data_IF_666645446628
#
_entry.id   IF_666645446628
#
_cell.length_a   1.000
_cell.length_b   1.000
_cell.length_c   1.000
_cell.angle_alpha   90.00
_cell.angle_beta   90.00
_cell.angle_gamma   90.00
#
_symmetry.space_group_name_H-M   'P 1'
#
loop_
_entity.id
_entity.type
_entity.pdbx_description
1 polymer ?
#
# COMPACT_ATOMS: atom_id res chain seq x y z
N UNK A 1 1.63 -11.75 -5.34
CA UNK A 1 2.33 -12.92 -6.53
C UNK A 1 1.11 -13.88 -6.42
N UNK A 2 1.05 -14.74 -5.70
CA UNK A 2 -0.08 -15.90 -5.49
C UNK A 2 -1.63 -15.13 -5.37
N UNK A 3 -1.96 -14.44 -4.86
CA UNK A 3 -3.29 -13.58 -5.41
C UNK A 3 -3.64 -13.24 -6.66
N UNK A 4 -2.81 -12.61 -8.06
CA UNK A 4 -2.55 -12.49 -9.04
C UNK A 4 -2.65 -13.83 -9.84
N UNK A 5 -1.94 -14.85 -9.30
CA UNK A 5 -2.00 -16.25 -9.81
C UNK A 5 -3.56 -16.86 -9.64
N UNK A 6 -4.06 -17.23 -8.51
CA UNK A 6 -5.24 -17.64 -7.90
C UNK A 6 -6.49 -16.79 -8.39
N UNK A 7 -6.63 -15.80 -8.43
CA UNK A 7 -7.57 -14.97 -9.32
C UNK A 7 -7.36 -15.13 -10.87
N UNK A 8 -6.18 -15.56 -11.51
CA UNK A 8 -6.44 -15.73 -12.95
C UNK A 8 -5.99 -14.54 -13.54
N UNK A 9 -5.52 -13.88 -12.87
CA UNK A 9 -4.66 -12.09 -13.30
C UNK A 9 -3.67 -12.92 -14.13
N UNK A 10 -3.44 -11.60 -15.25
CA UNK A 10 -2.23 -11.66 -16.04
C UNK A 10 -1.55 -10.11 -15.63
N UNK A 11 0.01 -10.08 -16.03
CA UNK A 11 0.54 -8.57 -16.09
C UNK A 11 0.95 -8.06 -17.26
N UNK A 12 0.11 -8.06 -18.33
CA UNK A 12 0.14 -7.77 -19.23
C UNK A 12 -0.62 -6.83 -20.03
N UNK A 13 -0.37 -5.88 -20.27
CA UNK A 13 -0.90 -4.65 -21.52
C UNK A 13 -1.56 -5.14 -22.32
N UNK A 14 -2.83 -4.63 -23.44
CA UNK A 14 -3.66 -4.78 -24.13
C UNK A 14 -2.68 -4.69 -25.27
N UNK A 15 -1.17 -4.29 -25.31
CA UNK A 15 -0.25 -3.93 -26.19
C UNK A 15 0.98 -5.23 -25.91
N UNK A 16 0.29 -6.59 -24.88
CA UNK A 16 1.26 -7.39 -24.76
C UNK A 16 2.46 -6.92 -24.57
N UNK A 17 3.16 -5.50 -23.84
CA UNK A 17 3.61 -5.36 -22.97
C UNK A 17 4.09 -5.93 -21.88
N UNK A 18 5.31 -6.67 -21.57
CA UNK A 18 5.09 -6.72 -19.73
C UNK A 18 5.40 -5.92 -18.71
N UNK A 19 4.11 -5.78 -17.57
CA UNK A 19 4.11 -4.85 -16.49
C UNK A 19 4.68 -5.74 -15.32
N UNK A 20 5.20 -4.49 -15.02
CA UNK A 20 6.14 -4.69 -13.00
C UNK A 20 4.99 -3.97 -12.58
N UNK A 21 4.29 -4.85 -11.81
CA UNK A 21 2.95 -4.36 -10.85
C UNK A 21 3.08 -3.92 -9.67
N UNK A 22 3.17 -2.83 -8.90
CA UNK A 22 3.17 -2.52 -7.82
C UNK A 22 1.74 -2.80 -6.78
N UNK A 23 1.26 -3.72 -8.04
CA UNK A 23 -0.87 -3.97 -6.73
C UNK A 23 -1.59 -3.63 -7.79
N UNK A 24 -2.68 -4.98 -7.53
CA UNK A 24 -3.96 -4.82 -8.14
C UNK A 24 -5.08 -4.85 -7.16
N UNK A 25 -6.11 -4.43 -7.40
CA UNK A 25 -7.40 -4.53 -7.08
C UNK A 25 -8.23 -4.42 -7.62
N UNK A 26 -9.56 -4.95 -6.94
CA UNK A 26 -11.17 -4.59 -7.25
C UNK A 26 -11.53 -3.57 -6.25
N UNK A 27 -11.72 -3.04 -7.39
CA UNK A 27 -13.02 -1.75 -6.03
C UNK A 27 -14.27 -1.92 -7.07
N UNK A 28 -15.52 -2.18 -6.22
CA UNK A 28 -16.36 -2.18 -6.45
C UNK A 28 -17.92 -1.89 -5.83
N UNK A 29 -19.00 -1.51 -6.18
CA UNK A 29 -20.26 -0.44 -5.01
C UNK A 29 -21.37 -0.91 -5.72
N UNK A 30 -21.84 -1.29 -4.50
CA UNK A 30 -23.71 -1.22 -4.92
C UNK A 30 -24.40 -0.91 -3.80
N UNK A 31 -25.98 -0.97 -4.28
CA UNK A 31 -26.73 -0.55 -3.35
C UNK A 31 -27.92 -1.09 -3.78
N UNK A 32 -28.56 -1.84 -2.67
CA UNK A 32 -29.53 -2.64 -2.63
C UNK A 32 -29.66 -3.61 -3.55
N UNK A 33 -28.17 -4.63 -3.83
CA UNK A 33 -27.88 -5.27 -4.76
C UNK A 33 -27.50 -5.03 -6.50
N UNK A 34 -27.46 -3.80 -6.57
CA UNK A 34 -27.61 -3.04 -7.89
C UNK A 34 -26.31 -2.28 -7.77
N UNK A 35 -25.29 -2.55 -8.64
CA UNK A 35 -23.64 -2.38 -8.97
C UNK A 35 -23.51 -0.79 -9.28
N UNK A 36 -23.19 0.04 -8.58
CA UNK A 36 -23.10 1.50 -8.55
C UNK A 36 -21.93 1.74 -9.74
N UNK A 37 -21.79 3.48 -10.03
CA UNK A 37 -20.41 3.94 -11.10
C UNK A 37 -20.31 5.01 -10.28
N UNK A 38 -19.48 5.73 -10.84
CA UNK A 38 -18.60 6.55 -10.20
C UNK A 38 -19.83 7.76 -10.84
N UNK A 39 -20.30 8.54 -9.77
CA UNK A 39 -21.08 10.02 -11.08
C UNK A 39 -20.17 10.46 -11.90
N UNK A 40 -21.14 10.81 -13.19
CA UNK A 40 -20.24 12.05 -14.03
C UNK A 40 -19.48 13.00 -13.19
N UNK A 41 -18.31 13.92 -13.61
CA UNK A 41 -17.24 14.62 -13.32
C UNK A 41 -16.72 14.61 -12.12
N UNK A 42 -17.51 12.93 -11.26
CA UNK A 42 -16.31 12.95 -10.28
C UNK A 42 -15.06 11.69 -10.49
N UNK A 43 -14.24 11.58 -9.34
CA UNK A 43 -13.49 10.96 -9.40
C UNK A 43 -13.39 10.18 -7.68
N UNK A 44 -12.93 8.63 -7.51
CA UNK A 44 -12.56 7.96 -6.62
C UNK A 44 -10.90 7.92 -6.27
N UNK A 45 -10.43 8.65 -5.23
CA UNK A 45 -9.28 8.44 -4.83
C UNK A 45 -8.48 6.91 -4.27
N UNK A 46 -8.08 6.67 -4.89
CA UNK A 46 -7.00 5.28 -4.60
C UNK A 46 -5.94 5.49 -4.49
N UNK A 47 -5.58 4.89 -2.79
CA UNK A 47 -4.58 4.99 -2.01
C UNK A 47 -3.74 3.62 -2.38
N UNK A 48 -2.91 3.84 -3.32
CA UNK A 48 -1.93 2.29 -3.15
C UNK A 48 -0.56 2.50 -1.85
N UNK A 49 -0.39 1.79 -1.30
CA UNK A 49 0.63 2.06 -0.20
C UNK A 49 1.57 0.70 -0.88
N UNK A 50 3.00 1.67 -0.70
CA UNK A 50 4.24 1.21 -1.63
C UNK A 50 5.49 1.65 -0.87
N UNK A 51 6.05 0.55 0.11
CA UNK A 51 7.35 0.47 0.72
C UNK A 51 8.50 1.06 0.25
N UNK A 52 8.53 1.43 -1.04
CA UNK A 52 9.17 2.24 -1.78
C UNK A 52 8.66 2.91 -3.82
N UNK A 53 8.46 4.11 -3.42
CA UNK A 53 8.38 4.38 -4.86
C UNK A 53 9.37 3.74 -6.04
N UNK A 54 8.58 3.63 -7.73
CA UNK A 54 9.24 3.05 -8.42
C UNK A 54 8.68 4.35 -9.41
N UNK A 55 9.93 4.96 -10.16
CA UNK A 55 9.49 6.21 -10.94
C UNK A 55 8.71 5.25 -12.45
N UNK A 56 7.29 5.82 -13.11
CA UNK A 56 6.69 5.42 -13.98
C UNK A 56 5.63 4.83 -13.59
N UNK A 57 5.73 4.51 -12.40
CA UNK A 57 4.13 3.56 -11.93
C UNK A 57 2.77 4.58 -12.72
N UNK A 58 1.99 4.12 -12.78
CA UNK A 58 0.52 4.62 -13.91
C UNK A 58 -0.43 3.75 -13.01
N UNK A 59 -1.70 4.50 -13.04
CA UNK A 59 -2.73 3.32 -12.87
C UNK A 59 -3.40 3.12 -14.56
N UNK A 60 -3.56 1.76 -14.59
CA UNK A 60 -4.00 0.96 -15.48
C UNK A 60 -5.47 0.23 -15.40
N UNK A 61 -6.65 0.02 -15.94
CA UNK A 61 -7.95 -0.28 -15.96
C UNK A 61 -7.73 -1.46 -16.46
N UNK A 62 -8.36 -2.76 -15.86
CA UNK A 62 -8.61 -4.32 -16.05
C UNK A 62 -9.58 -4.55 -17.35
N UNK A 63 -9.00 -4.28 -18.46
CA UNK A 63 -10.38 -4.73 -19.65
C UNK A 63 -9.89 -6.10 -20.11
N UNK A 64 -11.86 -6.65 -20.26
CA UNK A 64 -11.65 -8.22 -20.59
C UNK A 64 -12.90 -8.74 -19.06
N UNK A 65 -13.87 -10.00 -19.77
CA UNK A 65 -14.40 -10.42 -19.16
C UNK A 65 -14.07 -11.53 -18.18
N UNK A 66 -14.17 -12.07 -17.26
CA UNK A 66 -14.04 -12.85 -16.10
C UNK A 66 -13.69 -14.12 -16.77
N UNK A 67 -14.21 -14.72 -18.40
CA UNK A 67 -14.02 -16.18 -18.40
C UNK A 67 -12.57 -15.63 -19.82
N UNK A 68 -11.85 -14.19 -19.78
CA UNK A 68 -10.93 -13.86 -20.86
C UNK A 68 -10.10 -13.54 -19.80
N UNK A 69 -8.47 -13.89 -20.22
CA UNK A 69 -7.72 -13.01 -19.50
C UNK A 69 -7.33 -11.62 -19.56
N UNK A 70 -7.68 -10.76 -18.10
CA UNK A 70 -7.71 -10.02 -18.46
C UNK A 70 -6.25 -8.80 -18.71
N UNK A 71 -6.33 -7.80 -19.60
CA UNK A 71 -5.85 -7.42 -20.19
C UNK A 71 -5.32 -5.36 -19.46
N UNK A 72 -4.33 -4.95 -18.99
CA UNK A 72 -4.26 -3.85 -18.57
C UNK A 72 -4.22 -2.58 -19.44
N UNK A 73 -5.02 -1.61 -19.39
CA UNK A 73 -4.85 -0.29 -20.40
C UNK A 73 -5.19 0.76 -19.18
N UNK A 74 -3.36 1.68 -19.97
CA UNK A 74 -2.84 2.88 -19.29
C UNK A 74 -4.57 3.70 -19.06
N UNK A 75 -4.86 4.26 -18.09
CA UNK A 75 -6.18 5.33 -18.19
C UNK A 75 -5.58 6.98 -18.21
N UNK A 76 -5.79 6.91 -19.42
CA UNK A 76 -5.25 8.48 -20.16
C UNK A 76 -5.95 9.48 -19.66
N UNK A 77 -5.62 10.82 -19.45
CA UNK A 77 -4.49 10.91 -19.38
C UNK A 77 -4.24 11.15 -17.66
N UNK A 78 -5.16 10.89 -16.96
CA UNK A 78 -5.04 10.55 -15.33
C UNK A 78 -4.52 9.52 -15.05
N UNK A 79 -3.28 8.52 -15.57
CA UNK A 79 -2.57 7.81 -15.14
C UNK A 79 -1.94 8.18 -13.97
N UNK A 80 -0.97 9.25 -13.70
CA UNK A 80 0.10 9.53 -13.57
C UNK A 80 -0.64 9.47 -11.87
N UNK A 81 0.40 9.41 -10.89
CA UNK A 81 0.08 9.42 -9.33
C UNK A 81 0.24 11.14 -9.07
N UNK A 82 -0.78 11.28 -8.54
CA UNK A 82 -0.85 12.60 -7.88
C UNK A 82 -0.03 12.92 -6.48
N UNK A 83 0.74 14.23 -6.55
CA UNK A 83 1.94 14.80 -5.84
C UNK A 83 0.75 14.84 -4.96
N UNK A 84 0.95 14.84 -3.32
CA UNK A 84 0.42 14.90 -2.46
C UNK A 84 1.02 16.56 -1.82
N UNK A 85 0.45 17.42 -1.58
CA UNK A 85 0.90 18.65 -1.70
C UNK A 85 0.48 19.10 0.17
N UNK A 86 1.50 19.28 0.92
CA UNK A 86 1.19 19.39 2.35
C UNK A 86 1.80 21.01 2.83
N UNK A 87 1.30 21.64 3.78
CA UNK A 87 2.22 22.48 4.46
C UNK A 87 2.77 22.03 5.42
N UNK A 88 3.89 22.26 5.38
CA UNK A 88 4.32 22.19 6.78
C UNK A 88 4.10 23.17 8.04
N UNK A 89 4.55 24.57 7.61
CA UNK A 89 4.31 25.81 8.10
C UNK A 89 3.23 26.86 7.71
N UNK A 90 1.82 26.46 7.63
CA UNK A 90 0.71 27.12 7.47
C UNK A 90 0.58 28.41 8.17
N UNK A 91 -0.08 29.60 8.24
CA UNK A 91 -0.32 30.71 9.18
C UNK A 91 -1.18 30.40 9.98
N UNK A 92 -1.77 28.91 10.32
CA UNK A 92 -2.44 28.40 11.36
C UNK A 92 -2.48 26.67 11.58
N UNK A 93 -1.58 26.52 12.27
CA UNK A 93 -1.29 24.99 12.98
C UNK A 93 -2.72 24.29 13.12
N UNK A 94 -2.98 22.89 12.87
CA UNK A 94 -4.03 22.49 12.99
C UNK A 94 -3.79 22.16 14.90
N UNK A 95 -5.35 21.71 15.31
CA UNK A 95 -5.32 21.48 16.51
C UNK A 95 -6.21 20.67 16.74
N UNK A 96 -5.94 20.15 18.31
CA UNK A 96 -6.89 18.82 18.71
C UNK A 96 -6.91 19.29 19.94
N UNK A 97 -8.81 19.32 20.24
CA UNK A 97 -9.04 20.02 21.53
C UNK A 97 -8.31 20.94 22.18
N UNK A 98 -7.62 21.13 23.37
CA UNK A 98 -6.97 22.58 23.87
C UNK A 98 -5.62 22.26 23.87
N UNK A 99 -5.30 21.38 23.04
CA UNK A 99 -3.71 21.52 22.61
C UNK A 99 -3.09 19.85 22.90
N UNK A 100 -1.72 19.20 22.75
CA UNK A 100 -1.03 18.17 23.03
C UNK A 100 -1.88 17.40 24.34
N UNK A 101 -1.70 17.76 25.30
CA UNK A 101 -2.42 17.62 26.81
C UNK A 101 -3.21 16.80 26.51
N UNK A 102 -4.63 16.69 26.03
CA UNK A 102 -5.77 16.01 25.68
C UNK A 102 -4.96 14.66 24.86
N UNK A 103 -4.65 14.74 23.72
CA UNK A 103 -4.22 13.95 23.33
C UNK A 103 -3.09 12.64 23.93
N UNK A 104 -3.00 12.96 25.16
CA UNK A 104 -1.92 12.30 26.33
C UNK A 104 -3.26 11.83 27.01
N UNK A 105 -3.98 12.21 27.22
CA UNK A 105 -5.43 11.40 28.35
C UNK A 105 -5.54 10.16 27.17
N UNK A 106 -6.03 9.77 26.43
CA UNK A 106 -6.09 9.09 25.07
C UNK A 106 -5.23 8.11 25.03
N UNK A 107 -3.80 8.14 24.95
CA UNK A 107 -2.98 6.91 25.67
C UNK A 107 -3.03 6.50 26.34
N UNK A 108 -3.30 5.12 26.15
CA UNK A 108 -3.11 3.37 27.09
C UNK A 108 -1.69 3.37 27.19
N UNK A 109 -1.23 3.11 28.71
CA UNK A 109 -0.06 2.27 28.37
C UNK A 109 0.04 0.77 28.34
N UNK A 110 0.83 0.37 26.96
CA UNK A 110 0.44 -1.05 26.60
C UNK A 110 1.04 -2.08 27.98
N UNK A 111 0.17 -3.40 27.97
CA UNK A 111 0.79 -4.52 29.09
C UNK A 111 1.98 -4.64 29.34
N UNK A 112 2.65 -4.97 27.87
CA UNK A 112 3.71 -5.65 27.42
C UNK A 112 5.27 -4.26 27.61
N UNK A 113 4.86 -3.09 27.19
CA UNK A 113 5.69 -2.15 27.88
C UNK A 113 5.60 -2.03 29.41
N UNK A 114 4.70 -2.19 30.10
CA UNK A 114 4.52 -2.27 31.52
C UNK A 114 5.63 -3.64 32.37
N UNK A 115 5.38 -4.37 31.42
CA UNK A 115 5.78 -5.34 32.19
C UNK A 115 7.54 -5.95 32.17
N UNK A 116 7.83 -4.73 31.07
CA UNK A 116 9.37 -4.53 30.73
C UNK A 116 10.00 -3.59 31.13
N UNK A 117 8.85 -2.64 31.65
CA UNK A 117 9.34 -1.34 31.94
C UNK A 117 9.81 -0.28 30.54
N UNK A 118 9.20 -0.68 29.83
CA UNK A 118 9.98 -0.07 28.34
C UNK A 118 9.41 1.66 28.43
N UNK A 119 10.11 2.69 28.69
CA UNK A 119 9.79 3.82 28.15
C UNK A 119 10.68 4.64 27.40
N UNK A 120 10.52 6.03 26.75
CA UNK A 120 10.78 7.15 26.27
C UNK A 120 10.47 7.48 25.64
N UNK A 121 10.45 8.30 24.19
CA UNK A 121 9.44 9.55 23.76
C UNK A 121 9.36 8.54 22.00
N UNK A 122 8.01 8.27 21.86
CA UNK A 122 7.38 7.94 20.55
C UNK A 122 7.26 9.10 19.68
N UNK A 123 7.23 9.32 18.21
CA UNK A 123 7.41 10.17 17.47
C UNK A 123 6.50 9.66 16.65
N UNK A 124 5.29 10.06 16.18
CA UNK A 124 4.76 10.16 14.83
C UNK A 124 3.88 11.08 14.18
N UNK A 125 4.37 10.90 12.54
CA UNK A 125 3.90 11.86 11.30
C UNK A 125 2.89 10.96 10.71
N UNK A 126 2.02 12.02 10.72
CA UNK A 126 0.72 11.97 10.36
C UNK A 126 0.36 13.70 9.02
N UNK A 127 -0.83 13.65 8.29
CA UNK A 127 -1.23 14.64 8.06
C UNK A 127 -2.39 14.99 8.38
N UNK A 128 -3.03 16.25 8.81
CA UNK A 128 -4.46 16.81 9.36
C UNK A 128 -4.98 17.02 7.93
N UNK A 129 -6.23 16.82 7.06
CA UNK A 129 -6.77 17.09 6.14
C UNK A 129 -7.53 18.34 6.35
N UNK A 130 -8.07 18.90 5.51
CA UNK A 130 -8.86 19.82 4.97
C UNK A 130 -10.18 19.94 6.42
N UNK A 131 -10.55 18.69 6.76
CA UNK A 131 -11.94 18.05 7.04
C UNK A 131 -11.27 17.71 8.81
N UNK A 132 -10.24 17.80 8.72
CA UNK A 132 -9.54 17.86 10.59
C UNK A 132 -9.38 15.91 10.92
N UNK A 133 -9.78 15.51 9.64
CA UNK A 133 -9.23 13.88 9.41
C UNK A 133 -7.44 13.19 9.29
N UNK A 134 -6.90 12.53 10.22
CA UNK A 134 -6.06 12.01 10.04
C UNK A 134 -5.74 11.36 9.08
N UNK A 135 -5.12 11.42 8.58
CA UNK A 135 -4.25 10.82 7.30
C UNK A 135 -2.93 10.16 7.39
N UNK A 136 -2.87 9.45 6.93
CA UNK A 136 -1.30 8.41 6.76
C UNK A 136 -0.24 8.55 7.86
N UNK A 137 -0.94 8.26 9.18
CA UNK A 137 -0.23 8.10 10.61
C UNK A 137 0.87 6.97 10.41
N UNK A 138 2.09 7.59 10.89
CA UNK A 138 3.34 6.85 10.68
C UNK A 138 4.11 6.73 11.80
N UNK A 139 4.99 5.75 12.38
CA UNK A 139 5.84 5.85 13.33
C UNK A 139 7.15 6.16 12.76
N UNK A 140 8.07 7.30 12.87
CA UNK A 140 8.84 7.95 12.68
C UNK A 140 10.47 7.33 13.57
N UNK A 141 10.06 7.56 14.70
CA UNK A 141 10.88 7.15 15.98
C UNK A 141 10.16 6.50 16.69
N UNK A 142 9.87 4.79 17.33
CA UNK A 142 9.61 3.84 17.55
C UNK A 142 10.34 3.64 19.09
N UNK A 143 9.41 2.74 20.02
CA UNK A 143 10.00 2.37 21.73
C UNK A 143 9.77 0.90 21.35
N UNK A 144 9.01 0.08 21.22
CA UNK A 144 8.47 -0.29 20.38
C UNK A 144 7.17 -1.18 21.90
N UNK A 145 7.23 -2.28 22.01
CA UNK A 145 6.63 -3.18 23.14
C UNK A 145 4.89 -2.59 23.28
N UNK A 146 4.69 -2.13 22.07
CA UNK A 146 3.13 -1.77 21.92
C UNK A 146 2.30 -0.30 21.83
N UNK A 147 3.84 0.33 22.16
CA UNK A 147 4.04 1.89 22.38
C UNK A 147 3.57 2.63 20.90
N UNK A 148 4.38 2.47 20.30
CA UNK A 148 4.35 2.55 18.56
C UNK A 148 2.55 2.58 18.23
N UNK A 149 2.11 1.04 18.00
CA UNK A 149 0.65 0.82 17.78
C UNK A 149 -0.48 1.05 18.81
N UNK A 150 -0.24 1.73 20.00
CA UNK A 150 -0.84 2.57 20.68
C UNK A 150 -1.09 4.21 20.36
N UNK A 151 0.31 4.85 20.04
CA UNK A 151 0.29 5.84 19.29
C UNK A 151 -1.05 6.03 18.10
N UNK A 152 0.04 5.09 17.55
CA UNK A 152 -1.42 4.80 15.96
C UNK A 152 -2.39 5.16 16.40
N UNK A 153 -3.34 3.77 17.40
CA UNK A 153 -4.39 3.96 17.89
C UNK A 153 -5.37 4.92 17.84
N UNK A 154 -4.79 6.12 18.92
CA UNK A 154 -5.16 7.10 19.33
C UNK A 154 -4.95 8.19 18.07
N UNK A 155 -3.94 8.28 17.44
CA UNK A 155 -4.21 8.81 15.83
C UNK A 155 -5.60 8.86 15.12
N UNK A 156 -5.55 7.81 14.62
CA UNK A 156 -7.08 7.05 14.22
C UNK A 156 -8.37 7.29 14.54
N UNK A 157 -8.41 7.58 16.35
CA UNK A 157 -9.31 8.24 16.68
C UNK A 157 -9.57 8.98 17.26
N UNK A 158 -8.89 9.92 17.10
CA UNK A 158 -9.15 11.58 16.97
C UNK A 158 -9.51 12.04 15.51
N UNK A 159 -9.66 11.47 14.63
CA UNK A 159 -9.57 11.50 12.86
C UNK A 159 -11.08 12.64 13.06
N UNK A 160 -11.00 13.18 12.30
CA UNK A 160 -12.20 13.95 11.86
C UNK A 160 -12.54 15.26 12.88
N UNK A 161 -12.04 15.01 14.67
CA UNK A 161 -11.94 15.76 15.62
C UNK A 161 -10.77 17.21 15.28
N UNK A 162 -9.95 17.17 14.72
CA UNK A 162 -9.01 18.21 14.74
C UNK A 162 -9.79 19.49 13.74
N UNK A 163 -9.19 20.46 14.53
CA UNK A 163 -9.22 22.15 13.78
C UNK A 163 -8.38 21.84 12.88
N UNK A 164 -8.83 21.70 11.36
CA UNK A 164 -7.99 22.12 10.79
C UNK A 164 -6.49 23.35 10.50
N UNK A 165 -5.24 23.11 9.67
CA UNK A 165 -5.05 23.97 9.97
C UNK A 165 -5.38 25.21 8.52
N UNK A 166 -5.51 26.33 8.80
CA UNK A 166 -5.32 27.66 7.67
C UNK A 166 -4.08 28.29 6.78
N UNK A 167 -4.66 28.59 5.74
CA UNK A 167 -3.63 29.23 4.84
C UNK A 167 -4.43 30.54 4.49
N UNK A 168 -4.59 31.87 4.16
CA UNK A 168 -5.19 32.77 3.44
C UNK A 168 -6.65 32.42 3.72
N UNK A 169 -6.77 32.20 4.71
CA UNK A 169 -8.18 31.77 5.31
C UNK A 169 -8.78 30.63 4.92
N UNK A 170 -8.07 29.49 4.03
CA UNK A 170 -8.51 28.32 3.51
C UNK A 170 -8.20 27.23 4.76
N UNK A 171 -8.82 26.00 4.54
CA UNK A 171 -8.41 25.41 5.28
C UNK A 171 -7.61 24.40 4.33
N UNK A 172 -6.70 23.64 4.63
CA UNK A 172 -5.69 23.35 3.90
C UNK A 172 -4.92 21.87 4.89
N UNK A 173 -4.19 20.81 3.90
CA UNK A 173 -3.72 19.84 4.01
C UNK A 173 -2.39 20.47 5.19
N UNK A 174 -2.07 19.85 6.52
CA UNK A 174 -0.72 20.21 7.39
C UNK A 174 -0.01 18.61 7.60
N UNK A 175 1.16 18.77 7.45
CA UNK A 175 2.02 17.62 7.84
C UNK A 175 2.52 18.35 9.55
N UNK A 176 2.14 16.73 10.22
CA UNK A 176 2.61 17.48 11.69
C UNK A 176 3.78 16.09 12.28
N UNK A 177 4.52 16.48 13.45
CA UNK A 177 4.85 15.37 13.70
C UNK A 177 4.56 15.56 15.29
N UNK A 178 4.08 14.35 15.94
CA UNK A 178 3.49 14.68 17.30
C UNK A 178 4.68 13.54 18.20
N UNK A 179 5.29 14.29 19.01
CA UNK A 179 6.03 13.41 20.24
C UNK A 179 5.19 12.79 21.02
N UNK A 180 4.93 11.59 21.80
CA UNK A 180 4.51 11.38 22.96
C UNK A 180 5.51 10.64 23.80
N UNK A 181 5.40 10.77 25.25
CA UNK A 181 6.40 9.99 26.07
C UNK A 181 5.34 9.25 26.90
N UNK A 182 5.92 7.59 26.75
CA UNK A 182 5.81 6.66 27.91
C UNK A 182 6.95 6.88 28.92
N UNK A 183 6.23 7.38 29.60
CA UNK A 183 7.03 7.32 31.22
C UNK A 183 6.78 6.11 32.16
N UNK A 184 7.32 5.21 32.18
CA UNK A 184 6.77 4.06 33.36
C UNK A 184 7.50 4.83 35.19
N UNK A 185 6.64 5.19 35.99
CA UNK A 185 6.70 5.54 37.71
C UNK A 185 6.74 4.62 38.58
N UNK A 186 7.57 3.65 38.54
CA UNK A 186 7.36 2.06 39.60
C UNK A 186 7.08 2.87 40.75
N UNK A 187 5.60 2.42 41.20
CA UNK A 187 5.06 2.73 42.54
C UNK A 187 3.45 3.40 42.06
N UNK A 188 2.81 3.70 41.02
CA UNK A 188 1.64 4.11 40.64
C UNK A 188 0.90 3.21 39.76
N UNK A 189 0.55 2.03 40.54
CA UNK A 189 -0.63 1.20 40.19
C UNK A 189 -2.07 2.43 40.47
N UNK A 190 -2.94 1.83 39.68
CA UNK A 190 -4.19 2.80 39.86
C UNK A 190 -5.19 2.91 41.08
N UNK A 191 -5.64 3.64 41.56
CA UNK A 191 -6.49 4.05 42.11
C UNK A 191 -7.43 5.32 41.94
N UNK A 192 -8.16 5.49 41.55
CA UNK A 192 -8.95 6.49 41.26
C UNK A 192 -9.67 7.35 42.63
N UNK A 193 -9.63 8.93 42.50
CA UNK A 193 -10.35 9.58 43.79
C UNK A 193 -9.25 10.00 44.95
N UNK A 194 -8.81 11.04 44.90
CA UNK A 194 -9.35 11.81 46.07
C UNK A 194 -8.44 13.74 45.53
N UNK A 195 -9.26 14.28 45.79
CA UNK A 195 -8.86 15.93 45.82
C UNK A 195 -7.73 15.99 46.96
N UNK A 196 -6.80 17.17 47.21
CA UNK A 196 -6.38 17.82 47.57
C UNK A 196 -5.48 19.08 46.75
N UNK A 197 -6.15 19.82 47.21
CA UNK A 197 -5.64 21.62 46.64
C UNK A 197 -4.47 22.17 47.83
N UNK A 198 -2.90 22.30 47.26
CA UNK A 198 -2.22 23.33 47.68
C UNK A 198 -1.40 23.60 46.85
N UNK A 199 -1.55 25.09 47.39
CA UNK A 199 -0.78 25.97 46.52
C UNK A 199 0.41 25.70 46.65
N UNK A 200 1.18 26.67 45.54
CA UNK A 200 2.35 26.73 45.23
C UNK A 200 2.93 27.96 44.77
N UNK A 201 3.21 28.99 45.67
CA UNK A 201 3.83 30.55 45.49
C UNK A 201 4.40 30.58 44.04
N UNK A 202 4.32 31.88 43.35
CA UNK A 202 5.12 32.75 42.26
C UNK A 202 6.59 32.38 42.25
N UNK A 203 7.48 32.55 41.37
CA UNK A 203 8.30 33.76 41.04
C UNK A 203 8.79 32.45 39.93
N UNK A 204 9.35 33.54 38.91
CA UNK A 204 10.16 33.73 37.53
C UNK A 204 9.88 33.95 36.74
N UNK A 205 9.51 35.46 36.17
CA UNK A 205 9.04 35.93 35.12
C UNK A 205 10.53 36.09 34.34
N UNK A 206 10.70 35.25 33.06
CA UNK A 206 11.27 35.70 31.99
C UNK A 206 10.65 36.15 30.80
N UNK A 207 10.94 37.54 30.69
CA UNK A 207 10.99 37.90 29.40
C UNK A 207 11.32 37.29 28.28
N UNK A 208 10.86 36.89 27.66
CA UNK A 208 11.40 36.52 26.28
C UNK A 208 10.93 37.94 25.34
N UNK A 209 11.94 38.36 24.68
CA UNK A 209 12.10 39.85 23.86
C UNK A 209 11.34 39.24 22.51
N UNK A 210 10.62 39.63 21.83
CA UNK A 210 9.65 39.43 21.19
C UNK A 210 10.58 40.09 19.78
N UNK A 211 11.09 38.88 18.90
CA UNK A 211 11.61 39.60 18.03
C UNK A 211 10.55 38.83 16.84
N UNK A 212 10.48 40.56 16.38
CA UNK A 212 9.67 40.59 14.87
C UNK A 212 10.08 39.42 13.64
N UNK A 213 9.49 38.09 13.60
CA UNK A 213 9.58 37.43 12.81
C UNK A 213 8.80 37.68 11.27
N UNK A 214 9.41 37.80 10.06
CA UNK A 214 8.85 38.27 8.68
C UNK A 214 8.46 37.33 8.38
N UNK A 215 7.32 37.87 7.61
CA UNK A 215 6.17 36.85 7.15
C UNK A 215 6.62 35.63 6.49
N UNK A 216 6.46 34.27 6.96
CA UNK A 216 7.09 32.81 6.33
C UNK A 216 5.99 33.12 4.92
N UNK A 217 6.92 33.47 3.89
CA UNK A 217 6.34 32.65 2.77
C UNK A 217 5.75 30.93 3.28
N UNK A 218 4.32 30.81 2.51
CA UNK A 218 4.27 29.67 2.98
C UNK A 218 5.02 28.83 2.09
N UNK A 219 5.52 28.10 3.11
CA UNK A 219 6.03 26.50 2.74
C UNK A 219 5.57 25.79 2.29
N UNK A 220 5.18 24.77 1.28
CA UNK A 220 4.33 23.60 0.73
C UNK A 220 5.82 23.38 0.12
N UNK A 221 5.71 21.87 0.85
CA UNK A 221 6.31 20.79 0.41
C UNK A 221 5.72 19.58 -0.05
N UNK A 222 6.00 19.26 -1.50
CA UNK A 222 5.78 17.95 -2.38
C UNK A 222 7.13 17.58 -1.57
N UNK A 223 6.36 16.30 -0.90
CA UNK A 223 6.91 15.06 -0.30
C UNK A 223 7.17 14.33 -0.94
N UNK A 224 8.22 13.23 -1.60
CA UNK A 224 7.52 11.90 -2.03
C UNK A 224 6.84 11.03 -1.04
N UNK A 225 5.68 10.88 -0.84
CA UNK A 225 5.02 10.20 -0.02
C UNK A 225 5.43 8.63 -0.72
N UNK A 226 6.02 7.22 0.52
CA UNK A 226 5.89 5.77 0.28
C UNK A 226 4.55 5.28 -0.37
N UNK A 227 4.07 5.95 -0.99
CA UNK A 227 2.40 5.81 -1.64
C UNK A 227 2.62 5.99 -3.03
N UNK A 228 1.04 5.84 -3.48
CA UNK A 228 0.67 6.10 -5.13
C UNK A 228 -0.49 6.66 -5.14
N UNK A 229 -0.90 7.66 -5.22
CA UNK A 229 -2.32 8.36 -5.06
C UNK A 229 -2.68 8.62 -6.24
N UNK A 230 -3.71 7.95 -6.72
CA UNK A 230 -4.44 7.93 -7.92
C UNK A 230 -5.96 8.20 -8.20
N UNK A 231 -6.00 9.11 -9.05
CA UNK A 231 -7.66 9.22 -9.46
C UNK A 231 -8.33 8.33 -10.13
N UNK A 232 -9.51 7.82 -9.76
CA UNK A 232 -10.12 6.92 -10.92
C UNK A 232 -11.64 7.64 -10.86
N UNK A 233 -12.84 7.65 -12.20
CA UNK A 233 -13.76 7.57 -12.91
C UNK A 233 -14.47 6.70 -12.96
N UNK A 234 -13.51 5.71 -12.63
CA UNK A 234 -14.16 4.30 -12.65
C UNK A 234 -13.78 3.27 -11.72
N UNK A 235 -15.49 2.06 -11.39
CA UNK A 235 -14.67 1.40 -10.73
C UNK A 235 -14.23 -0.08 -11.70
N UNK A 236 -13.86 -0.85 -10.88
CA UNK A 236 -13.50 -2.27 -11.23
C UNK A 236 -12.04 -2.37 -11.19
N UNK A 237 -11.26 -3.64 -12.07
CA UNK A 237 -10.03 -3.93 -11.88
C UNK A 237 -8.99 -2.77 -12.09
N UNK A 238 -8.11 -2.49 -11.36
CA UNK A 238 -6.89 -1.82 -11.56
C UNK A 238 -5.90 -1.96 -11.10
N UNK A 239 -4.77 -1.91 -11.89
CA UNK A 239 -3.22 -2.24 -11.21
C UNK A 239 -2.83 -1.06 -11.39
N UNK A 240 -1.52 -0.71 -10.32
CA UNK A 240 -0.91 0.19 -10.34
C UNK A 240 0.61 -0.46 -11.25
N UNK A 241 0.98 -0.37 -11.67
CA UNK A 241 1.78 -1.03 -13.21
C UNK A 241 2.90 0.45 -14.06
N UNK A 242 3.91 -0.37 -14.16
CA UNK A 242 4.57 0.61 -15.15
C UNK A 242 5.24 -0.84 -16.48
N UNK A 243 5.56 0.06 -18.02
CA UNK A 243 6.13 -1.77 -18.00
C UNK A 243 7.23 -1.93 -17.92
N UNK A 244 7.44 -2.89 -18.08
CA UNK A 244 8.79 -3.65 -17.50
C UNK A 244 9.61 -3.47 -18.70
N UNK A 245 10.83 -2.84 -18.51
CA UNK A 245 12.23 -2.87 -19.24
C UNK A 245 12.86 -3.45 -19.04
N UNK A 246 12.93 -4.95 -20.00
CA UNK A 246 14.19 -5.49 -19.18
C UNK A 246 15.58 -5.02 -20.35
N UNK A 247 15.53 -4.33 -19.97
CA UNK A 247 16.61 -3.28 -20.90
C UNK A 247 18.01 -4.19 -21.35
N UNK A 248 18.31 -4.51 -22.39
CA UNK A 248 19.43 -5.17 -22.79
C UNK A 248 19.69 -7.08 -23.12
N UNK A 249 18.06 -7.07 -22.61
CA UNK A 249 17.76 -8.52 -23.46
C UNK A 249 17.12 -8.51 -24.01
N UNK A 250 17.53 -9.66 -25.14
CA UNK A 250 16.64 -9.66 -26.17
C UNK A 250 15.58 -10.48 -25.85
N UNK A 251 14.55 -10.27 -27.20
CA UNK A 251 13.14 -11.21 -26.58
C UNK A 251 13.26 -12.80 -26.85
N UNK A 252 12.56 -13.65 -26.49
CA UNK A 252 12.93 -15.20 -27.03
C UNK A 252 11.34 -15.90 -26.21
N UNK A 253 11.83 -17.03 -26.95
CA UNK A 253 10.16 -17.58 -26.92
C UNK A 253 10.44 -18.80 -25.91
N UNK A 254 9.43 -19.11 -25.02
CA UNK A 254 9.42 -20.57 -23.85
C UNK A 254 8.60 -21.02 -24.27
N UNK A 255 8.11 -22.37 -24.33
CA UNK A 255 7.58 -23.55 -24.57
C UNK A 255 7.38 -24.17 -23.62
N UNK A 256 6.46 -24.52 -22.40
CA UNK A 256 6.40 -25.31 -21.38
C UNK A 256 5.44 -26.57 -22.03
N UNK A 257 6.10 -27.89 -21.71
CA UNK A 257 5.03 -28.75 -22.39
C UNK A 257 4.66 -29.46 -20.91
N UNK A 258 3.54 -29.13 -21.26
CA UNK A 258 2.44 -29.98 -20.50
C UNK A 258 0.63 -30.29 -21.54
N UNK A 259 0.03 -31.52 -21.14
CA UNK A 259 -1.20 -31.72 -21.15
C UNK A 259 -2.32 -30.40 -22.08
N UNK A 260 -2.39 -30.33 -22.68
CA UNK A 260 -3.44 -28.73 -23.31
C UNK A 260 -4.69 -29.43 -22.95
N UNK A 261 -5.31 -29.68 -21.56
CA UNK A 261 -6.54 -29.37 -21.18
C UNK A 261 -7.40 -28.39 -20.57
N UNK A 262 -8.59 -28.16 -20.88
CA UNK A 262 -9.31 -27.02 -20.20
C UNK A 262 -9.42 -26.41 -18.93
N UNK A 263 -9.03 -27.47 -17.96
CA UNK A 263 -8.70 -27.14 -16.37
C UNK A 263 -7.40 -26.88 -16.03
N UNK A 264 -6.11 -26.74 -17.38
CA UNK A 264 -5.03 -26.20 -17.23
C UNK A 264 -4.51 -24.73 -17.14
N UNK A 265 -4.01 -24.36 -16.58
CA UNK A 265 -3.38 -23.25 -16.37
C UNK A 265 -2.20 -23.28 -16.44
N UNK A 266 -1.17 -22.41 -16.95
CA UNK A 266 0.49 -22.19 -17.15
C UNK A 266 0.85 -20.64 -16.97
N UNK A 267 1.52 -20.43 -16.12
CA UNK A 267 2.08 -19.39 -15.93
C UNK A 267 3.71 -19.06 -15.93
N UNK A 268 4.11 -18.14 -16.49
CA UNK A 268 5.42 -17.55 -16.45
C UNK A 268 5.71 -17.03 -15.43
N UNK A 269 6.37 -16.43 -14.49
CA UNK A 269 6.96 -15.72 -13.60
C UNK A 269 8.11 -15.25 -13.27
N UNK A 270 8.28 -13.81 -13.31
CA UNK A 270 9.41 -13.01 -13.49
C UNK A 270 9.28 -12.22 -12.10
N UNK A 271 9.97 -13.00 -10.65
CA UNK A 271 9.77 -12.34 -9.10
C UNK A 271 10.39 -10.93 -9.33
N UNK A 272 11.45 -10.77 -9.93
CA UNK A 272 12.39 -9.08 -9.78
C UNK A 272 11.21 -8.31 -10.37
N UNK A 273 10.35 -8.60 -11.31
CA UNK A 273 9.80 -7.21 -11.60
C UNK A 273 7.66 -7.44 -11.39
N UNK A 274 7.55 -8.79 -10.93
CA UNK A 274 6.47 -8.79 -10.04
C UNK A 274 5.39 -9.39 -11.23
N UNK A 275 6.23 -9.90 -12.60
CA UNK A 275 5.45 -9.98 -13.70
C UNK A 275 5.00 -11.46 -13.63
N UNK A 276 4.02 -11.66 -14.40
CA UNK A 276 3.25 -12.60 -14.41
C UNK A 276 2.88 -12.85 -15.88
N UNK A 277 3.16 -13.65 -16.74
CA UNK A 277 2.90 -13.77 -18.10
C UNK A 277 1.85 -15.31 -18.22
N UNK A 278 0.90 -15.35 -18.79
CA UNK A 278 -0.19 -16.39 -19.37
C UNK A 278 -0.20 -16.80 -20.34
N UNK A 279 0.53 -18.40 -20.26
CA UNK A 279 0.75 -19.20 -21.45
C UNK A 279 -0.49 -19.42 -22.63
N UNK A 280 -0.30 -19.38 -23.71
CA UNK A 280 -0.99 -19.63 -24.74
C UNK A 280 -1.25 -21.31 -25.10
N UNK A 281 -1.85 -21.86 -25.28
CA UNK A 281 -2.03 -22.95 -25.31
C UNK A 281 -2.19 -23.31 -26.57
N UNK A 282 -1.47 -24.39 -27.22
CA UNK A 282 -0.50 -24.32 -28.59
C UNK A 282 -0.36 -25.99 -28.54
N UNK A 283 0.14 -26.67 -29.98
CA UNK A 283 0.60 -28.07 -30.07
C UNK A 283 1.57 -28.26 -29.03
N UNK A 284 1.66 -29.52 -28.10
CA UNK A 284 3.07 -29.86 -27.65
C UNK A 284 2.69 -28.98 -26.39
N UNK A 285 1.81 -27.95 -26.04
CA UNK A 285 2.02 -27.27 -24.63
C UNK A 285 1.77 -25.73 -24.55
N UNK A 286 1.78 -25.25 -23.46
CA UNK A 286 2.20 -23.47 -23.53
C UNK A 286 2.70 -22.60 -24.03
N UNK A 287 2.80 -21.74 -24.94
CA UNK A 287 3.87 -20.98 -25.11
C UNK A 287 4.06 -19.64 -24.61
N UNK A 288 5.07 -19.20 -24.22
CA UNK A 288 5.22 -18.35 -23.84
C UNK A 288 6.48 -17.00 -25.00
N UNK A 289 5.55 -16.03 -25.73
CA UNK A 289 6.49 -15.11 -26.70
C UNK A 289 6.79 -14.01 -26.46
N UNK A 290 7.93 -13.95 -26.76
CA UNK A 290 8.55 -12.77 -26.93
C UNK A 290 8.78 -11.88 -25.65
N UNK A 291 9.53 -13.40 -24.58
CA UNK A 291 9.54 -12.57 -23.17
C UNK A 291 11.03 -12.34 -23.55
N UNK A 292 11.58 -11.78 -22.04
CA UNK A 292 13.30 -11.45 -21.94
C UNK A 292 14.00 -12.40 -21.44
N UNK A 293 14.86 -12.95 -22.42
CA UNK A 293 16.07 -13.52 -22.65
C UNK A 293 16.81 -13.34 -21.13
N UNK A 294 17.39 -14.24 -20.74
CA UNK A 294 18.40 -14.40 -19.51
C UNK A 294 17.69 -13.80 -18.49
N UNK A 295 16.71 -14.19 -17.83
CA UNK A 295 16.11 -13.94 -16.84
C UNK A 295 15.40 -15.16 -16.22
N UNK A 296 15.53 -15.38 -14.60
CA UNK A 296 14.93 -15.86 -13.89
C UNK A 296 13.49 -15.89 -13.36
N UNK A 297 12.93 -17.13 -14.01
CA UNK A 297 11.37 -16.87 -13.78
C UNK A 297 11.26 -18.67 -13.33
N UNK A 298 9.98 -18.49 -12.77
CA UNK A 298 9.41 -19.58 -12.58
C UNK A 298 8.22 -20.03 -13.23
N UNK A 299 8.14 -21.37 -14.20
CA UNK A 299 7.04 -22.14 -14.57
C UNK A 299 6.26 -22.49 -13.66
N UNK A 300 4.97 -22.37 -13.64
CA UNK A 300 3.72 -22.39 -12.64
C UNK A 300 2.82 -23.49 -13.43
N UNK A 301 2.38 -24.53 -13.46
CA UNK A 301 1.04 -25.28 -13.60
C UNK A 301 0.18 -25.59 -12.66
N UNK A 302 -1.05 -25.18 -12.66
CA UNK A 302 -2.02 -25.39 -12.10
C UNK A 302 -3.31 -26.04 -12.59
N UNK A 303 -3.39 -26.86 -12.49
CA UNK A 303 -4.68 -27.93 -13.15
C UNK A 303 -5.80 -28.12 -12.17
N UNK A 304 -6.85 -28.27 -12.46
CA UNK A 304 -7.92 -28.93 -11.53
C UNK A 304 -8.34 -30.21 -12.13
N UNK A 305 -8.49 -31.02 -11.63
CA UNK A 305 -9.72 -32.36 -12.20
C UNK A 305 -10.61 -33.16 -10.99
N UNK A 306 -11.80 -33.00 -11.59
CA UNK A 306 -12.70 -33.42 -10.47
C UNK A 306 -12.23 -32.79 -9.31
N UNK A 307 -12.34 -31.72 -9.07
CA UNK A 307 -12.16 -30.18 -7.92
C UNK A 307 -10.68 -30.86 -6.84
N UNK A 308 -10.06 -31.82 -7.47
CA UNK A 308 -8.59 -32.06 -7.08
C UNK A 308 -7.56 -31.06 -7.85
N UNK A 309 -7.02 -30.18 -7.35
CA UNK A 309 -5.74 -29.53 -7.18
C UNK A 309 -4.27 -30.02 -7.73
N UNK A 310 -3.68 -29.92 -8.75
CA UNK A 310 -2.70 -30.44 -9.27
C UNK A 310 -1.46 -28.91 -9.40
N UNK A 311 -0.39 -29.36 -9.21
CA UNK A 311 0.28 -27.82 -9.55
C UNK A 311 1.75 -28.49 -9.70
N UNK A 312 2.42 -27.86 -10.92
CA UNK A 312 3.76 -27.80 -11.12
C UNK A 312 4.57 -26.85 -10.73
N UNK A 313 5.57 -26.79 -10.80
CA UNK A 313 6.80 -25.21 -10.28
C UNK A 313 8.15 -25.80 -11.18
N UNK A 314 8.42 -25.00 -11.92
CA UNK A 314 10.77 -25.22 -12.22
C UNK A 314 10.63 -23.96 -12.22
N UNK A 315 11.79 -23.84 -11.56
CA UNK A 315 12.64 -22.48 -12.01
C UNK A 315 13.45 -22.82 -13.24
N UNK A 316 13.48 -21.67 -13.89
CA UNK A 316 13.79 -21.77 -15.00
C UNK A 316 14.74 -20.24 -15.51
N UNK A 317 15.73 -19.76 -16.85
CA UNK A 317 16.08 -18.82 -17.23
C UNK A 317 15.92 -18.78 -18.31
N UNK A 318 14.80 -17.56 -18.98
CA UNK A 318 14.13 -17.69 -20.17
C UNK A 318 15.45 -17.93 -21.18
N UNK A 319 15.54 -18.59 -22.24
CA UNK A 319 16.68 -18.11 -23.59
C UNK A 319 17.49 -19.14 -23.13
N UNK A 320 17.59 -20.12 -22.46
CA UNK A 320 18.65 -21.22 -22.48
C UNK A 320 18.23 -22.50 -22.59
N UNK A 321 17.12 -22.77 -22.59
CA UNK A 321 15.75 -23.38 -23.12
C UNK A 321 15.27 -23.50 -24.14
N UNK A 322 14.85 -23.81 -25.17
CA UNK A 322 13.42 -23.45 -25.81
C UNK A 322 12.13 -23.96 -24.73
N UNK A 323 12.61 -25.21 -24.30
CA UNK A 323 11.42 -25.89 -24.06
C UNK A 323 11.68 -26.45 -22.53
N UNK A 324 10.79 -26.50 -21.94
CA UNK A 324 10.54 -26.66 -20.47
C UNK A 324 9.64 -27.59 -19.90
N UNK A 325 9.74 -29.16 -19.26
CA UNK A 325 8.71 -29.85 -19.58
C UNK A 325 7.88 -29.56 -17.54
N UNK A 326 6.71 -30.05 -17.37
CA UNK A 326 6.30 -29.61 -16.39
C UNK A 326 5.44 -31.14 -15.24
N UNK A 327 5.90 -31.00 -14.40
CA UNK A 327 5.55 -32.41 -13.65
C UNK A 327 4.62 -31.66 -12.50
N UNK A 328 3.68 -32.42 -12.96
CA UNK A 328 2.59 -31.70 -12.01
C UNK A 328 2.55 -32.96 -10.85
N UNK A 329 2.07 -32.78 -9.83
CA UNK A 329 1.72 -33.85 -8.59
C UNK A 329 0.29 -32.84 -8.13
N UNK A 330 -0.14 -34.10 -7.27
CA UNK A 330 -1.55 -34.06 -6.65
C UNK A 330 -1.31 -32.14 -5.52
N UNK A 331 -2.21 -32.03 -4.75
CA UNK A 331 -1.73 -30.85 -4.11
C UNK A 331 -3.37 -30.61 -3.28
N UNK A 332 -3.31 -29.88 -2.29
CA UNK A 332 -4.57 -29.53 -1.53
C UNK A 332 -4.58 -28.09 -1.94
N UNK A 333 -5.81 -27.01 -1.55
CA UNK A 333 -6.02 -25.80 -2.08
C UNK A 333 -4.56 -25.13 -0.35
N UNK A 334 -4.66 -25.19 0.13
CA UNK A 334 -4.11 -24.79 1.38
C UNK A 334 -2.28 -25.03 0.81
N UNK A 335 -2.07 -25.80 0.67
CA UNK A 335 -0.53 -26.58 0.14
C UNK A 335 0.00 -25.71 -0.92
N UNK A 336 -1.08 -25.51 -1.81
CA UNK A 336 -1.21 -24.52 -3.12
C UNK A 336 -1.00 -23.08 -2.70
N UNK A 337 -1.55 -22.47 -2.00
CA UNK A 337 -1.63 -20.94 -1.28
C UNK A 337 -0.21 -21.13 -0.48
N UNK A 338 0.06 -22.60 0.33
CA UNK A 338 1.42 -21.55 0.88
C UNK A 338 2.44 -22.01 0.15
N UNK A 339 2.39 -23.14 -1.07
CA UNK A 339 3.33 -22.72 -2.46
C UNK A 339 3.95 -21.97 -3.11
N UNK A 340 2.55 -20.72 -3.41
CA UNK A 340 2.24 -19.62 -4.24
C UNK A 340 2.77 -18.62 -3.33
N UNK A 341 2.91 -18.56 -2.03
CA UNK A 341 2.94 -17.56 -1.10
C UNK A 341 4.54 -17.65 -1.10
N UNK A 342 5.35 -18.18 -1.49
CA UNK A 342 6.34 -18.43 -1.59
C UNK A 342 7.30 -17.47 -2.43
N UNK A 343 6.75 -16.99 -3.63
CA UNK A 343 6.87 -16.05 -4.51
C UNK A 343 6.77 -14.39 -4.55
N UNK A 344 6.70 -14.50 -3.41
CA UNK A 344 6.87 -13.05 -2.79
C UNK A 344 8.24 -12.06 -2.39
#
# INVERSE_FOLDING_TARGET
>A
MADILLSNLSTVSDNNDLLETGGIVLVQASAQGRPLRVAEGQTIQIDMPAPRRQSGMRLSFGRGDRRKHLRWVALTPDSEPVEEKFYTEPEKMPAYGKGPADINKLIRYPKQAIAKQTQGLVFASFVVDEAGRVVNPKIVRGIGDGCDEELLRVLRQTSGSWKPGLQAGKAVKVKMVLPVRFAFHAGLASSLDSAATTEITSDSTQELTTEEMPPAEPSFKAEPTDRYLFSSAQLGWLNCDRVWHATGNPATDLMATADTDPGTSVYLVFKEAKTLVTGQPEEGGYAFRNVPANKRAVLIGIRYQNDVPFVALQETTTGRHATETLAFRETTLDELERMLAKLK
#
